data_IF_606266727942
#
_entry.id   IF_606266727942
#
_cell.length_a   1.000
_cell.length_b   1.000
_cell.length_c   1.000
_cell.angle_alpha   90.00
_cell.angle_beta   90.00
_cell.angle_gamma   90.00
#
_symmetry.space_group_name_H-M   'P 1'
#
loop_
_entity.id
_entity.type
_entity.pdbx_description
1 polymer ?
#
# COMPACT_ATOMS: atom_id res chain seq x y z
N UNK A 1 27.31 -53.13 41.34
CA UNK A 1 27.16 -53.19 40.54
C UNK A 1 25.43 -53.62 39.81
N UNK A 2 24.84 -53.31 38.58
CA UNK A 2 23.44 -53.27 38.30
C UNK A 2 22.71 -52.23 39.37
N UNK A 3 21.65 -51.72 39.11
CA UNK A 3 20.98 -51.13 38.00
C UNK A 3 20.11 -49.88 38.33
N UNK A 4 19.65 -48.54 37.75
CA UNK A 4 19.46 -48.30 36.56
C UNK A 4 18.85 -46.74 36.71
N UNK A 5 18.92 -45.82 36.53
CA UNK A 5 18.53 -44.55 35.87
C UNK A 5 17.51 -44.80 34.54
N UNK A 6 15.84 -44.30 34.85
CA UNK A 6 15.28 -44.33 33.98
C UNK A 6 13.73 -43.88 34.24
N UNK A 7 13.13 -43.11 33.87
CA UNK A 7 13.23 -42.33 32.72
C UNK A 7 11.88 -40.67 33.13
N UNK A 8 12.61 -39.71 33.77
CA UNK A 8 11.81 -38.63 33.50
C UNK A 8 12.04 -38.03 31.86
N UNK A 9 10.74 -38.25 30.98
CA UNK A 9 11.00 -38.06 29.60
C UNK A 9 10.62 -36.54 30.02
N UNK A 10 11.58 -35.97 28.85
CA UNK A 10 10.99 -34.23 28.43
C UNK A 10 10.04 -34.49 27.97
N UNK A 11 8.99 -33.97 28.39
CA UNK A 11 7.96 -33.14 27.53
C UNK A 11 8.25 -32.35 26.03
N UNK A 12 7.93 -33.25 25.09
CA UNK A 12 8.34 -32.62 24.12
C UNK A 12 7.19 -31.51 23.76
N UNK A 13 7.18 -30.56 23.90
CA UNK A 13 6.52 -29.19 23.85
C UNK A 13 7.48 -28.79 22.18
N UNK A 14 6.84 -29.95 21.42
CA UNK A 14 6.67 -29.39 19.85
C UNK A 14 5.45 -28.32 19.86
N UNK A 15 5.60 -27.31 19.93
CA UNK A 15 5.31 -25.94 19.33
C UNK A 15 5.40 -25.67 18.06
N UNK A 16 4.09 -26.48 17.52
CA UNK A 16 3.97 -25.99 16.36
C UNK A 16 4.15 -24.67 16.16
N UNK A 17 5.58 -24.25 15.23
CA UNK A 17 6.17 -23.39 14.69
C UNK A 17 5.50 -22.78 13.45
N UNK A 18 4.20 -22.59 13.64
CA UNK A 18 3.03 -22.13 12.12
C UNK A 18 4.34 -21.07 11.79
N UNK A 19 5.01 -21.43 11.30
CA UNK A 19 5.94 -20.68 10.05
C UNK A 19 4.65 -20.09 9.00
N UNK A 20 4.01 -18.67 9.60
CA UNK A 20 3.37 -18.12 8.71
C UNK A 20 4.46 -17.59 7.79
N UNK A 21 4.61 -18.14 6.68
CA UNK A 21 5.02 -17.50 5.61
C UNK A 21 4.22 -16.15 5.60
N UNK A 22 4.94 -14.89 6.07
CA UNK A 22 4.56 -14.06 5.52
C UNK A 22 4.36 -14.10 4.22
N UNK A 23 3.11 -14.28 3.22
CA UNK A 23 3.48 -13.84 2.07
C UNK A 23 3.92 -12.47 1.58
N UNK A 24 5.15 -12.30 1.32
CA UNK A 24 4.80 -10.46 0.83
C UNK A 24 4.13 -9.81 0.22
N UNK A 25 3.03 -8.83 0.40
CA UNK A 25 2.52 -8.39 -0.46
C UNK A 25 2.33 -8.70 -1.73
N UNK A 26 1.38 -9.10 -2.65
CA UNK A 26 1.71 -9.49 -4.02
C UNK A 26 2.59 -7.78 -4.58
N UNK A 27 4.23 -7.79 -5.01
CA UNK A 27 5.09 -6.67 -5.14
C UNK A 27 4.20 -5.70 -5.71
N UNK A 28 4.12 -4.30 -5.41
CA UNK A 28 2.89 -2.74 -5.72
C UNK A 28 4.07 -2.56 -7.13
N UNK A 29 4.59 -3.49 -7.72
CA UNK A 29 5.68 -3.32 -8.80
C UNK A 29 4.53 -3.05 -9.93
N UNK A 30 3.25 -2.88 -9.78
CA UNK A 30 2.87 -1.38 -10.94
C UNK A 30 4.20 -0.14 -10.55
N UNK A 31 5.38 0.30 -11.22
CA UNK A 31 5.78 1.35 -11.03
C UNK A 31 4.92 2.09 -11.05
N UNK A 32 4.42 3.01 -10.23
CA UNK A 32 3.46 4.36 -10.72
C UNK A 32 4.08 5.21 -11.65
N UNK A 33 4.49 4.85 -12.48
CA UNK A 33 5.38 5.73 -13.47
C UNK A 33 4.14 6.73 -14.50
N UNK A 34 2.60 6.20 -13.98
CA UNK A 34 1.75 6.79 -14.71
C UNK A 34 1.76 8.00 -13.70
N UNK A 35 2.35 8.26 -12.31
CA UNK A 35 2.22 9.59 -11.20
C UNK A 35 2.84 10.86 -12.13
N UNK A 36 4.28 10.87 -12.85
CA UNK A 36 5.06 11.74 -13.42
C UNK A 36 4.44 12.16 -14.42
N UNK A 37 3.41 11.76 -14.85
CA UNK A 37 2.63 12.19 -16.44
C UNK A 37 1.54 13.11 -15.56
N UNK A 38 1.13 13.57 -14.36
CA UNK A 38 0.08 14.31 -13.71
C UNK A 38 0.90 15.36 -13.95
N UNK A 39 0.23 16.15 -14.17
CA UNK A 39 0.89 17.63 -14.38
C UNK A 39 0.33 18.84 -13.10
N UNK A 40 0.40 19.60 -12.89
CA UNK A 40 0.03 20.40 -11.90
C UNK A 40 -1.56 20.85 -12.71
N UNK A 41 -1.53 21.35 -13.75
CA UNK A 41 -3.09 21.34 -14.83
C UNK A 41 -3.85 20.62 -14.24
N UNK A 42 -3.30 19.16 -14.46
CA UNK A 42 -4.26 18.09 -14.17
C UNK A 42 -4.71 18.41 -13.04
N UNK A 43 -4.06 18.25 -11.67
CA UNK A 43 -4.48 18.45 -10.26
C UNK A 43 -5.55 19.70 -10.44
N UNK A 44 -5.04 20.30 -10.78
CA UNK A 44 -5.90 22.20 -10.68
C UNK A 44 -7.09 21.51 -11.24
N UNK A 45 -7.36 21.21 -12.29
CA UNK A 45 -8.76 20.81 -13.10
C UNK A 45 -9.52 19.95 -12.02
N UNK A 46 -8.73 19.16 -11.47
CA UNK A 46 -9.70 18.35 -10.17
C UNK A 46 -9.99 19.16 -8.98
N UNK A 47 -9.98 20.45 -8.81
CA UNK A 47 -10.11 21.22 -7.41
C UNK A 47 -8.58 20.66 -6.34
N UNK A 48 -7.92 19.88 -6.92
CA UNK A 48 -6.60 19.39 -6.47
C UNK A 48 -5.71 20.82 -5.30
N UNK A 49 -5.85 21.19 -4.80
CA UNK A 49 -4.89 22.64 -4.67
C UNK A 49 -3.32 22.35 -3.36
N UNK A 50 -4.02 20.92 -2.90
CA UNK A 50 -2.72 20.40 -1.91
C UNK A 50 -1.70 19.57 -2.67
N UNK A 51 -1.21 19.97 -3.84
CA UNK A 51 -0.62 19.12 -4.55
C UNK A 51 0.91 18.63 -4.00
N UNK A 52 1.34 19.51 -3.43
CA UNK A 52 2.99 19.69 -2.00
C UNK A 52 3.23 18.46 -1.40
N UNK A 53 1.73 18.00 -0.68
CA UNK A 53 1.81 16.44 -0.39
C UNK A 53 1.18 15.07 -1.20
N UNK A 54 0.43 15.78 -2.40
CA UNK A 54 0.45 14.26 -3.12
C UNK A 54 1.99 14.05 -3.61
N UNK A 55 3.07 15.20 -3.70
CA UNK A 55 4.52 14.30 -4.51
C UNK A 55 5.16 14.72 -3.54
N UNK A 56 5.63 13.86 -2.55
CA UNK A 56 6.33 13.78 -1.58
C UNK A 56 8.08 14.05 -2.21
N UNK A 57 8.89 15.20 -2.23
CA UNK A 57 9.86 15.02 -2.39
C UNK A 57 11.13 13.96 -2.41
N UNK A 58 11.37 13.91 -3.58
CA UNK A 58 12.35 13.22 -3.51
C UNK A 58 13.50 13.32 -2.65
N UNK A 59 14.25 12.60 -1.70
CA UNK A 59 14.91 12.77 -1.22
C UNK A 59 16.42 12.53 -1.27
N UNK A 60 17.18 13.17 -1.20
CA UNK A 60 18.97 12.71 -1.39
C UNK A 60 19.47 11.71 -0.87
N UNK A 61 19.72 10.64 -1.95
CA UNK A 61 20.78 9.35 -1.19
C UNK A 61 18.99 8.20 -1.50
N UNK A 62 18.16 8.33 -1.40
CA UNK A 62 16.94 7.28 -1.59
C UNK A 62 17.22 6.24 -1.85
N UNK A 63 17.71 4.88 -1.48
CA UNK A 63 17.22 3.86 -2.13
C UNK A 63 16.02 3.62 -3.08
N UNK A 64 16.36 2.65 -4.18
CA UNK A 64 15.37 2.31 -5.02
C UNK A 64 14.33 1.68 -4.37
N UNK A 65 14.25 1.33 -3.34
CA UNK A 65 12.99 0.68 -2.27
C UNK A 65 12.08 1.90 -1.53
N UNK A 66 13.20 2.83 -1.13
CA UNK A 66 12.54 4.28 -0.19
C UNK A 66 11.79 4.88 -1.67
N UNK A 67 12.29 5.15 -2.80
CA UNK A 67 11.82 5.45 -3.93
C UNK A 67 10.58 4.78 -4.34
N UNK A 68 10.37 3.60 -4.23
CA UNK A 68 9.05 2.96 -4.70
C UNK A 68 8.07 2.93 -3.61
N UNK A 69 8.64 3.11 -2.39
CA UNK A 69 7.79 3.10 -1.24
C UNK A 69 6.83 4.68 -0.64
N UNK A 70 7.76 5.89 -1.38
CA UNK A 70 7.36 7.40 -1.51
C UNK A 70 6.17 7.91 -2.39
N UNK A 71 6.25 7.03 -3.82
CA UNK A 71 5.69 6.91 -4.99
C UNK A 71 4.69 5.91 -5.12
N UNK A 72 4.45 4.84 -3.56
CA UNK A 72 3.08 4.39 -3.71
C UNK A 72 2.53 4.61 -2.68
N UNK A 73 3.09 5.52 -1.76
CA UNK A 73 2.11 6.55 -1.13
C UNK A 73 1.31 7.96 -1.26
N UNK A 74 2.20 8.09 -2.00
CA UNK A 74 1.39 9.27 -3.49
C UNK A 74 0.23 8.72 -4.30
N UNK A 75 0.55 7.61 -4.50
CA UNK A 75 -0.45 6.30 -5.41
C UNK A 75 -1.78 6.65 -4.39
N UNK A 76 -1.89 6.30 -3.45
CA UNK A 76 -2.55 5.90 -2.69
C UNK A 76 -3.45 7.27 -1.75
N UNK A 77 -3.03 8.03 -1.62
CA UNK A 77 -3.44 9.56 -1.08
C UNK A 77 -4.14 9.95 -2.59
N UNK A 78 -3.54 10.14 -3.69
CA UNK A 78 -4.37 10.47 -4.94
C UNK A 78 -5.81 9.16 -5.26
N UNK A 79 -5.45 8.52 -4.97
CA UNK A 79 -6.75 7.69 -5.13
C UNK A 79 -7.62 8.10 -4.04
N UNK A 80 -7.78 8.48 -2.95
CA UNK A 80 -8.38 8.65 -1.90
C UNK A 80 -8.85 10.49 -2.32
N UNK A 81 -8.40 10.93 -2.64
CA UNK A 81 -8.80 12.56 -3.56
C UNK A 81 -9.64 11.81 -4.09
N UNK A 82 -9.25 11.19 -5.30
CA UNK A 82 -10.16 10.71 -6.36
C UNK A 82 -11.17 9.98 -6.00
N UNK A 83 -11.34 9.43 -5.43
CA UNK A 83 -12.50 8.97 -4.44
C UNK A 83 -13.20 10.04 -3.73
N UNK A 84 -12.92 10.65 -2.83
CA UNK A 84 -13.86 12.22 -2.51
C UNK A 84 -14.37 12.55 -3.61
N UNK A 85 -13.88 13.10 -4.41
CA UNK A 85 -14.37 13.71 -5.54
C UNK A 85 -15.10 12.97 -6.57
N UNK A 86 -14.91 11.84 -6.43
CA UNK A 86 -15.87 11.02 -7.44
C UNK A 86 -17.51 11.18 -6.18
N UNK A 87 -17.66 10.77 -5.22
CA UNK A 87 -18.49 10.70 -4.23
C UNK A 87 -19.03 12.31 -4.02
N UNK A 88 -18.74 13.13 -4.56
CA UNK A 88 -19.23 14.72 -4.35
C UNK A 88 -19.87 14.77 -5.89
N UNK A 89 -19.41 14.19 -6.75
CA UNK A 89 -19.47 14.55 -8.41
C UNK A 89 -20.61 13.99 -8.85
N UNK A 90 -20.52 12.51 -8.44
CA UNK A 90 -21.12 11.26 -9.04
C UNK A 90 -22.39 11.30 -7.93
N UNK A 91 -23.36 12.08 -8.63
CA UNK A 91 -24.84 11.97 -7.85
C UNK A 91 -25.61 10.98 -8.35
N UNK A 92 -26.38 10.53 -7.79
CA UNK A 92 -27.40 9.60 -8.23
C UNK A 92 -28.20 9.70 -9.77
N UNK A 93 -28.40 11.21 -9.41
CA UNK A 93 -29.24 12.35 -10.56
C UNK A 93 -27.89 12.24 -11.97
N UNK A 94 -26.85 12.31 -11.79
CA UNK A 94 -25.78 12.25 -12.92
C UNK A 94 -25.51 10.97 -13.36
N UNK A 95 -25.26 9.87 -12.21
CA UNK A 95 -24.87 8.94 -13.00
C UNK A 95 -26.41 7.90 -13.84
N UNK A 96 -27.58 8.65 -13.67
CA UNK A 96 -29.01 7.99 -14.14
C UNK A 96 -28.69 8.67 -15.71
N UNK A 97 -28.64 10.05 -15.53
CA UNK A 97 -28.52 10.49 -17.05
C UNK A 97 -27.03 10.02 -17.51
N UNK A 98 -26.11 9.27 -17.17
CA UNK A 98 -25.29 8.43 -17.95
C UNK A 98 -25.83 7.04 -18.39
N UNK A 99 -27.11 6.38 -17.65
CA UNK A 99 -27.62 5.39 -17.93
C UNK A 99 -28.97 5.37 -19.24
N UNK A 100 -28.98 6.65 -19.73
CA UNK A 100 -29.89 7.23 -20.44
C UNK A 100 -29.75 7.13 -21.96
#
# INVERSE_FOLDING_TARGET
>A
MTAGRGSDAPIDLQGDEVRTTMMPPPAATETAAWLAEITPDTLTALDITDAGDLFAQELEGESPEEAGARLAAAADILDDRLTEIAHTTLTPEVLRRWSA
#
